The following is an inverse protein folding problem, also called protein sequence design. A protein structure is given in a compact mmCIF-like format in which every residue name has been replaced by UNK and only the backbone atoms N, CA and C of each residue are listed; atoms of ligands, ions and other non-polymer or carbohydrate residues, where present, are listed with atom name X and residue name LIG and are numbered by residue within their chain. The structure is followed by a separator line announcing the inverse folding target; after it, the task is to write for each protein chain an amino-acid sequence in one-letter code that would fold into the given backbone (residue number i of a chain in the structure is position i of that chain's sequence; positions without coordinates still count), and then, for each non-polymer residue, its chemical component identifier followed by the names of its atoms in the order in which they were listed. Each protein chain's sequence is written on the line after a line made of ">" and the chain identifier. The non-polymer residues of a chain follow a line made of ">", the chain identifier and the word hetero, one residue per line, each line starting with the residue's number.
data_IF_291594993964
#
_entry.id   IF_291594993964
#
_cell.length_a   1.000
_cell.length_b   1.000
_cell.length_c   1.000
_cell.angle_alpha   90.00
_cell.angle_beta   90.00
_cell.angle_gamma   90.00
#
_symmetry.space_group_name_H-M   'P 1'
#
loop_
_entity.id
_entity.type
_entity.pdbx_description
1 polymer ?
#
# COMPACT_ATOMS: atom_id res chain seq x y z
N UNK A 1 46.33 -1.03 -5.71
CA UNK A 1 46.70 -0.48 -4.14
C UNK A 1 45.77 1.02 -3.45
N UNK A 2 46.06 2.04 -4.69
CA UNK A 2 45.45 3.21 -4.42
C UNK A 2 43.95 3.18 -4.57
N UNK A 3 43.37 2.40 -6.09
CA UNK A 3 42.11 2.12 -6.22
C UNK A 3 41.51 1.42 -4.97
N UNK A 4 42.09 0.54 -4.34
CA UNK A 4 41.32 -0.30 -3.48
C UNK A 4 41.36 0.27 -2.49
N UNK A 5 41.74 0.84 -1.65
CA UNK A 5 42.00 2.13 -0.50
C UNK A 5 40.87 3.39 -0.65
N UNK A 6 40.84 3.45 -2.05
CA UNK A 6 39.36 4.41 -2.47
C UNK A 6 37.86 3.68 -2.45
N UNK A 7 38.54 2.74 -3.13
CA UNK A 7 37.07 1.78 -2.52
C UNK A 7 36.79 1.48 -1.19
N UNK A 8 37.53 1.61 -0.53
CA UNK A 8 37.64 1.07 0.99
C UNK A 8 36.49 2.32 2.03
N UNK A 9 37.28 3.53 1.54
CA UNK A 9 36.88 4.66 1.76
C UNK A 9 35.57 5.23 1.51
N UNK A 10 34.95 4.62 0.59
CA UNK A 10 33.59 5.03 -0.25
C UNK A 10 32.92 3.85 0.01
N UNK A 11 33.07 2.94 0.54
CA UNK A 11 32.34 1.80 1.49
C UNK A 11 31.99 2.52 2.73
N UNK A 12 33.13 2.74 3.55
CA UNK A 12 32.59 3.19 4.96
C UNK A 12 32.12 4.10 5.21
N UNK A 13 32.27 5.22 4.27
CA UNK A 13 31.12 6.38 3.97
C UNK A 13 30.06 6.08 3.63
N UNK A 14 29.75 5.23 2.59
CA UNK A 14 28.29 4.32 2.22
C UNK A 14 27.44 3.89 3.68
N UNK A 15 28.82 2.74 4.31
CA UNK A 15 27.69 2.14 5.81
C UNK A 15 27.85 3.45 6.56
N UNK A 16 28.35 4.40 6.86
CA UNK A 16 28.32 5.63 7.54
C UNK A 16 26.72 6.20 7.21
N UNK A 17 26.80 6.62 6.28
CA UNK A 17 25.77 7.16 5.37
C UNK A 17 24.31 6.15 5.83
N UNK A 18 24.47 5.05 5.16
CA UNK A 18 23.41 3.96 5.76
C UNK A 18 22.55 3.63 7.38
N UNK A 19 23.83 3.71 8.41
CA UNK A 19 23.80 3.65 9.56
C UNK A 19 22.53 5.10 10.14
N UNK A 20 22.85 5.99 9.75
CA UNK A 20 22.73 7.65 10.03
C UNK A 20 20.95 7.70 9.39
N UNK A 21 20.55 7.18 8.17
CA UNK A 21 19.49 6.77 7.58
C UNK A 21 18.29 5.79 8.13
N UNK A 22 19.21 4.80 8.73
CA UNK A 22 18.34 3.54 9.37
C UNK A 22 17.97 4.29 11.40
N UNK A 23 18.83 5.16 11.85
CA UNK A 23 18.89 5.92 13.09
C UNK A 23 17.82 6.84 13.03
N UNK A 24 17.97 7.93 11.35
CA UNK A 24 16.91 8.56 11.87
C UNK A 24 15.39 8.29 11.52
N UNK A 25 15.16 7.05 10.73
CA UNK A 25 13.53 6.35 10.70
C UNK A 25 13.48 6.02 11.80
N UNK A 26 14.08 5.02 12.31
CA UNK A 26 13.75 4.62 13.70
C UNK A 26 13.17 5.66 14.96
N UNK A 27 13.90 7.09 14.89
CA UNK A 27 13.64 8.11 15.59
C UNK A 27 12.48 8.43 15.52
N UNK A 28 11.93 8.57 13.58
CA UNK A 28 10.37 9.26 13.23
C UNK A 28 9.72 8.30 13.52
N UNK A 29 9.96 6.51 13.41
CA UNK A 29 8.73 5.89 13.87
C UNK A 29 8.29 5.99 15.79
N UNK A 30 9.67 5.97 16.42
CA UNK A 30 9.55 6.45 17.67
C UNK A 30 8.58 7.88 18.27
N UNK A 31 9.20 8.83 17.60
CA UNK A 31 8.08 10.09 17.66
C UNK A 31 6.75 10.24 16.99
N UNK A 32 6.33 8.76 15.82
CA UNK A 32 5.02 9.15 15.73
C UNK A 32 4.17 8.28 16.32
N UNK A 33 5.05 6.98 17.07
CA UNK A 33 4.34 6.19 18.35
C UNK A 33 4.04 6.81 19.12
N UNK A 34 4.77 8.12 19.58
CA UNK A 34 4.40 8.75 20.99
C UNK A 34 3.74 9.77 20.87
N UNK A 35 3.66 10.60 19.62
CA UNK A 35 2.40 11.81 18.76
C UNK A 35 0.94 10.67 18.96
N UNK A 36 1.05 9.18 18.44
CA UNK A 36 -0.23 8.96 18.18
C UNK A 36 -0.74 8.59 19.64
N UNK A 37 -0.08 8.03 20.69
CA UNK A 37 -0.35 7.76 21.72
C UNK A 37 -0.21 9.06 22.86
N UNK A 38 -0.29 10.05 22.87
CA UNK A 38 -0.87 11.69 23.04
C UNK A 38 -2.08 11.50 22.48
N UNK A 39 -2.07 12.07 21.05
CA UNK A 39 -3.86 11.91 20.53
C UNK A 39 -4.61 10.75 21.56
N UNK A 40 -4.47 9.60 21.42
CA UNK A 40 -5.31 8.87 22.41
C UNK A 40 -5.46 9.17 23.79
N UNK A 41 -4.53 9.47 24.48
CA UNK A 41 -4.92 10.27 25.51
C UNK A 41 -5.95 11.32 25.65
N UNK A 42 -5.71 12.26 24.96
CA UNK A 42 -6.41 13.17 24.88
C UNK A 42 -7.64 13.23 24.34
N UNK A 43 -8.00 12.05 23.85
CA UNK A 43 -9.28 11.86 23.28
C UNK A 43 -10.48 11.04 24.98
N UNK A 44 -9.41 9.87 25.22
CA UNK A 44 -9.87 9.60 26.47
C UNK A 44 -10.00 10.65 27.72
N UNK A 45 -9.33 11.64 28.06
CA UNK A 45 -9.94 12.65 29.16
C UNK A 45 -10.75 13.82 28.63
N UNK A 46 -11.45 13.75 27.48
CA UNK A 46 -12.23 14.81 27.12
C UNK A 46 -13.85 13.63 27.04
N UNK A 47 -13.70 12.39 27.74
CA UNK A 47 -14.89 11.83 27.67
C UNK A 47 -15.75 11.92 29.09
N UNK A 48 -15.13 12.90 30.05
CA UNK A 48 -15.27 12.38 31.62
C UNK A 48 -15.48 14.41 31.85
N UNK A 49 -16.02 15.05 30.55
CA UNK A 49 -16.50 16.69 31.31
C UNK A 49 -17.54 17.15 30.63
N UNK A 50 -18.87 16.25 30.65
CA UNK A 50 -19.69 17.19 29.71
C UNK A 50 -20.90 16.92 30.94
N UNK A 51 -20.45 17.25 32.48
CA UNK A 51 -21.71 17.18 33.20
C UNK A 51 -21.89 18.67 33.48
N UNK A 52 -22.60 19.94 32.68
CA UNK A 52 -22.92 20.97 33.11
C UNK A 52 -21.93 22.38 33.77
N UNK A 53 -22.72 22.80 32.57
CA UNK A 53 -22.82 24.45 33.22
C UNK A 53 -23.62 25.16 31.95
N UNK A 54 -25.22 25.20 32.29
CA UNK A 54 -26.14 26.19 31.64
C UNK A 54 -25.59 27.43 31.57
N UNK A 55 -25.76 28.02 30.94
CA UNK A 55 -25.96 29.77 30.39
C UNK A 55 -26.70 30.02 29.08
N UNK A 56 -28.05 29.82 29.94
CA UNK A 56 -29.43 30.98 28.82
C UNK A 56 -28.82 32.40 28.36
N UNK A 57 -28.72 32.14 27.72
CA UNK A 57 -28.60 33.57 26.86
C UNK A 57 -29.48 34.00 25.88
N UNK A 58 -30.55 34.45 26.17
CA UNK A 58 -32.09 35.22 25.90
C UNK A 58 -31.03 36.77 25.45
N UNK A 59 -31.30 36.63 24.02
CA UNK A 59 -30.94 37.77 23.06
C UNK A 59 -32.04 38.01 22.14
N UNK A 60 -33.22 38.99 22.61
CA UNK A 60 -34.40 39.13 21.88
C UNK A 60 -33.94 40.48 20.91
N UNK A 61 -34.37 40.49 19.54
CA UNK A 61 -34.15 41.34 18.22
C UNK A 61 -34.55 40.59 17.03
N UNK A 62 -35.45 40.62 16.65
CA UNK A 62 -36.42 41.44 16.12
C UNK A 62 -36.65 41.20 15.05
N UNK A 63 -37.85 41.35 14.01
CA UNK A 63 -38.60 41.98 12.79
C UNK A 63 -37.64 41.99 11.48
N UNK A 64 -37.85 41.35 10.42
CA UNK A 64 -39.62 40.96 9.45
C UNK A 64 -39.17 40.52 8.38
N UNK A 65 -39.35 39.17 8.02
CA UNK A 65 -40.22 39.27 6.79
C UNK A 65 -40.33 38.24 6.06
N UNK A 66 -41.73 38.15 5.89
CA UNK A 66 -42.78 36.97 5.48
C UNK A 66 -42.65 37.21 3.70
N UNK A 67 -42.07 35.68 3.98
CA UNK A 67 -43.16 34.67 2.35
C UNK A 67 -42.29 33.54 2.13
N UNK A 68 -42.52 33.06 1.96
CA UNK A 68 -42.56 31.57 1.48
C UNK A 68 -42.54 30.04 1.94
N UNK A 69 -44.29 29.75 1.86
CA UNK A 69 -44.25 28.11 2.53
C UNK A 69 -43.64 27.61 1.68
N UNK A 70 -43.37 25.86 2.14
CA UNK A 70 -42.83 25.19 1.84
C UNK A 70 -41.80 24.35 2.96
N UNK A 71 -42.69 23.23 3.32
CA UNK A 71 -42.05 22.41 4.72
C UNK A 71 -41.22 21.36 4.70
N UNK A 72 -41.15 20.75 5.70
CA UNK A 72 -40.22 19.84 6.06
C UNK A 72 -38.76 19.74 6.38
N UNK A 73 -38.41 20.13 7.87
CA UNK A 73 -38.04 18.81 8.60
C UNK A 73 -37.22 17.79 8.02
N UNK A 74 -36.05 17.37 8.19
CA UNK A 74 -35.26 16.92 9.47
C UNK A 74 -33.37 16.65 8.26
N UNK A 75 -32.66 17.91 8.99
CA UNK A 75 -31.74 18.15 9.35
C UNK A 75 -31.09 17.21 10.69
N UNK A 76 -31.10 15.85 10.22
CA UNK A 76 -30.64 14.58 11.21
C UNK A 76 -29.79 13.41 10.54
N UNK A 77 -29.13 14.17 9.96
CA UNK A 77 -28.01 12.56 9.64
C UNK A 77 -27.08 13.11 8.67
N UNK A 78 -26.19 14.68 8.58
CA UNK A 78 -24.59 14.46 7.76
C UNK A 78 -23.52 14.14 8.73
N UNK A 79 -23.30 13.35 9.84
CA UNK A 79 -21.99 13.02 10.22
C UNK A 79 -21.86 11.67 10.35
N UNK A 80 -22.72 11.07 9.82
CA UNK A 80 -22.39 9.32 9.01
C UNK A 80 -21.49 9.16 7.74
N UNK A 81 -21.99 9.69 6.98
CA UNK A 81 -21.80 9.70 5.45
C UNK A 81 -20.34 10.06 4.77
N UNK A 82 -19.52 10.95 5.50
CA UNK A 82 -17.96 11.10 5.51
C UNK A 82 -17.01 10.36 5.27
N UNK A 83 -17.26 9.14 6.02
CA UNK A 83 -16.39 8.00 6.16
C UNK A 83 -16.62 7.12 5.18
N UNK A 84 -17.93 6.76 4.39
CA UNK A 84 -18.17 5.50 3.09
C UNK A 84 -17.12 6.14 1.97
N UNK A 85 -17.76 7.38 1.19
CA UNK A 85 -16.83 7.57 0.41
C UNK A 85 -15.07 7.56 0.25
N UNK A 86 -14.57 7.37 0.98
CA UNK A 86 -12.72 7.30 1.28
C UNK A 86 -12.70 6.16 1.30
N UNK A 87 -14.00 5.45 1.54
CA UNK A 87 -13.29 3.14 1.56
C UNK A 87 -13.59 3.31 -0.22
N UNK A 88 -14.17 3.63 -0.45
CA UNK A 88 -14.90 3.22 -1.92
C UNK A 88 -14.17 3.44 -2.52
N UNK A 89 -13.51 4.58 -2.77
CA UNK A 89 -12.07 5.50 -3.63
C UNK A 89 -10.94 4.83 -3.39
N UNK A 90 -10.60 3.91 -2.42
CA UNK A 90 -9.45 3.55 -2.01
C UNK A 90 -9.72 2.20 -2.46
N UNK A 91 -10.69 1.07 -2.64
CA UNK A 91 -10.81 -0.02 -2.91
C UNK A 91 -10.67 0.08 -4.52
N UNK A 92 -11.38 1.07 -5.34
CA UNK A 92 -11.11 1.02 -6.34
C UNK A 92 -9.97 1.28 -6.89
N UNK A 93 -9.24 2.21 -6.74
CA UNK A 93 -7.83 2.64 -6.62
C UNK A 93 -6.49 1.28 -6.56
N UNK A 94 -6.71 0.49 -5.09
CA UNK A 94 -6.38 -0.85 -5.18
C UNK A 94 -6.63 -1.37 -6.39
N UNK A 95 -8.05 -1.57 -6.49
CA UNK A 95 -8.09 -2.80 -7.78
C UNK A 95 -7.14 -2.59 -9.14
N UNK A 96 -7.36 -0.89 -9.19
CA UNK A 96 -7.01 -0.56 -10.72
C UNK A 96 -5.62 -0.80 -10.55
N UNK A 97 -4.71 -0.86 -9.22
CA UNK A 97 -3.38 -1.47 -8.84
C UNK A 97 -3.11 -2.73 -9.03
N UNK A 98 -4.00 -3.40 -8.41
CA UNK A 98 -3.82 -5.01 -8.94
C UNK A 98 -3.92 -5.47 -10.54
N UNK A 99 -4.86 -4.70 -11.11
CA UNK A 99 -4.72 -4.61 -12.34
C UNK A 99 -3.41 -4.53 -13.15
N UNK A 100 -3.00 -3.17 -12.76
CA UNK A 100 -1.54 -2.91 -13.32
C UNK A 100 -0.78 -4.33 -13.02
N UNK A 101 -0.47 -4.48 -11.91
CA UNK A 101 0.49 -6.06 -11.25
C UNK A 101 -0.06 -7.21 -11.98
N UNK A 102 -0.89 -7.11 -12.81
CA UNK A 102 -1.42 -8.22 -13.17
C UNK A 102 -1.15 -8.31 -14.97
N UNK A 103 -1.15 -7.07 -15.58
CA UNK A 103 -0.53 -6.62 -16.73
C UNK A 103 0.63 -5.91 -16.48
N UNK A 104 1.45 -6.45 -15.64
CA UNK A 104 2.80 -5.57 -15.37
C UNK A 104 3.98 -5.63 -16.80
N UNK A 105 3.76 -7.14 -17.39
CA UNK A 105 4.42 -7.30 -19.02
C UNK A 105 3.46 -6.21 -19.86
N UNK A 106 2.84 -5.15 -19.64
CA UNK A 106 1.95 -4.28 -20.73
C UNK A 106 3.76 -3.50 -20.91
N UNK A 107 3.66 -2.52 -21.91
CA UNK A 107 5.23 -1.69 -22.21
C UNK A 107 5.22 -0.17 -21.71
N UNK A 108 3.96 0.07 -21.33
CA UNK A 108 3.49 1.22 -20.77
C UNK A 108 3.62 1.16 -19.01
N UNK A 109 3.66 -0.40 -18.42
CA UNK A 109 3.50 -0.39 -17.17
C UNK A 109 4.96 -0.75 -17.04
N UNK A 110 5.53 -1.72 -17.58
CA UNK A 110 7.44 -2.28 -17.58
C UNK A 110 8.09 -0.36 -17.72
N UNK A 111 7.95 0.22 -18.54
CA UNK A 111 8.84 1.75 -18.71
C UNK A 111 8.22 2.40 -17.17
N UNK A 112 7.45 2.18 -16.77
CA UNK A 112 7.12 3.40 -15.29
C UNK A 112 6.81 2.49 -14.04
N UNK A 113 7.73 1.34 -14.23
CA UNK A 113 8.08 0.96 -12.53
C UNK A 113 8.35 1.54 -11.38
N UNK A 114 8.86 2.27 -11.72
CA UNK A 114 9.08 3.23 -10.75
C UNK A 114 7.92 4.35 -10.07
N UNK A 115 7.05 4.53 -10.73
CA UNK A 115 5.23 4.77 -10.79
C UNK A 115 4.98 3.67 -9.87
N UNK A 116 4.97 2.95 -10.61
CA UNK A 116 4.29 1.60 -9.86
C UNK A 116 4.68 1.48 -8.36
N UNK A 117 5.86 1.11 -8.04
CA UNK A 117 6.31 0.93 -6.87
C UNK A 117 5.90 2.96 -5.94
N UNK A 118 5.88 3.71 -6.87
CA UNK A 118 5.35 4.89 -5.94
C UNK A 118 4.31 4.66 -5.11
N UNK A 119 3.35 4.37 -6.44
CA UNK A 119 1.92 3.59 -5.97
C UNK A 119 1.74 2.93 -4.96
N UNK A 120 2.35 1.71 -5.29
CA UNK A 120 2.44 0.50 -4.20
C UNK A 120 2.60 1.35 -2.45
N UNK A 121 3.58 2.18 -2.26
CA UNK A 121 3.86 3.09 -1.00
C UNK A 121 2.57 3.29 -0.72
N UNK A 122 1.30 3.78 -1.70
CA UNK A 122 0.12 4.74 -0.84
C UNK A 122 -0.94 3.31 -0.36
N UNK A 123 -0.74 2.52 -0.50
CA UNK A 123 -1.77 1.14 -0.61
C UNK A 123 -1.61 0.37 0.43
N UNK A 124 -2.12 0.03 0.89
CA UNK A 124 -2.18 -1.08 2.54
C UNK A 124 -2.25 -2.50 1.70
N UNK A 125 -1.29 -3.22 0.93
CA UNK A 125 -1.50 -4.78 0.45
C UNK A 125 -1.67 -5.71 0.95
N UNK A 126 -1.49 -5.94 2.18
CA UNK A 126 -1.10 -6.88 3.13
C UNK A 126 -2.59 -7.87 2.89
N UNK A 127 -3.71 -7.37 2.84
CA UNK A 127 -4.92 -8.67 2.70
C UNK A 127 -4.88 -9.03 0.76
N UNK A 128 -3.98 -8.36 0.04
CA UNK A 128 -4.04 -8.75 -1.29
C UNK A 128 -2.52 -9.30 -1.56
N UNK A 129 -1.89 -9.30 -0.69
CA UNK A 129 -0.30 -10.06 -1.02
C UNK A 129 -0.29 -11.19 -1.53
N UNK A 130 -1.35 -12.23 -1.60
CA UNK A 130 -1.72 -13.49 -1.72
C UNK A 130 -2.03 -13.39 -3.38
N UNK A 131 -2.39 -12.57 -3.53
CA UNK A 131 -2.92 -12.46 -5.15
C UNK A 131 -1.63 -11.50 -6.06
N UNK A 132 -1.14 -10.75 -5.16
CA UNK A 132 0.15 -9.97 -5.87
C UNK A 132 0.96 -11.20 -6.06
N UNK A 133 1.43 -12.03 -5.46
CA UNK A 133 2.15 -13.20 -5.27
C UNK A 133 2.06 -14.17 -6.40
N UNK A 134 0.72 -14.43 -6.27
CA UNK A 134 0.10 -15.41 -7.98
C UNK A 134 0.79 -14.35 -8.51
N UNK A 135 0.37 -13.42 -8.58
CA UNK A 135 -0.16 -12.97 -10.46
C UNK A 135 1.85 -12.54 -10.72
N UNK A 136 2.40 -11.96 -9.96
CA UNK A 136 3.70 -11.79 -10.13
C UNK A 136 4.58 -12.81 -10.68
N UNK A 137 4.41 -14.44 -9.88
CA UNK A 137 4.47 -15.41 -10.02
C UNK A 137 4.54 -15.99 -11.59
N UNK A 138 3.34 -15.45 -12.18
CA UNK A 138 2.90 -15.98 -13.40
C UNK A 138 3.00 -15.34 -14.55
N UNK A 139 3.70 -13.95 -14.38
CA UNK A 139 3.76 -12.96 -15.39
C UNK A 139 4.76 -13.69 -16.78
N UNK A 140 4.42 -13.89 -17.49
CA UNK A 140 5.43 -14.28 -18.82
C UNK A 140 6.55 -12.95 -19.24
N UNK A 141 7.59 -13.48 -19.06
CA UNK A 141 8.61 -12.94 -19.34
C UNK A 141 9.46 -13.00 -21.14
N UNK A 142 9.30 -12.21 -21.56
CA UNK A 142 10.02 -12.66 -22.72
C UNK A 142 11.33 -12.36 -22.99
N UNK A 143 12.20 -12.62 -22.36
CA UNK A 143 13.91 -12.86 -21.82
C UNK A 143 14.43 -11.50 -22.06
N UNK A 144 13.80 -10.36 -22.45
CA UNK A 144 14.01 -8.72 -22.41
C UNK A 144 14.76 -8.26 -21.07
N UNK A 145 15.68 -7.63 -21.46
CA UNK A 145 16.82 -7.16 -20.58
C UNK A 145 15.69 -6.33 -19.58
N UNK A 146 15.08 -5.63 -20.31
CA UNK A 146 14.35 -4.68 -19.49
C UNK A 146 13.19 -5.22 -18.76
N UNK A 147 12.59 -5.98 -19.36
CA UNK A 147 11.46 -6.71 -18.56
C UNK A 147 11.60 -7.73 -17.21
N UNK A 148 13.19 -8.17 -17.17
CA UNK A 148 14.02 -8.83 -16.17
C UNK A 148 14.36 -7.79 -15.36
N UNK A 149 14.62 -6.55 -15.26
CA UNK A 149 14.93 -5.63 -14.48
C UNK A 149 14.05 -5.06 -13.80
N UNK A 150 12.82 -4.88 -14.90
CA UNK A 150 11.32 -4.26 -13.80
C UNK A 150 10.94 -4.93 -13.22
N UNK A 151 10.97 -6.31 -13.74
CA UNK A 151 10.29 -7.67 -12.81
C UNK A 151 11.05 -7.30 -11.45
N UNK A 152 12.41 -7.37 -11.30
CA UNK A 152 13.44 -7.81 -10.46
C UNK A 152 13.45 -6.40 -9.41
N UNK A 153 13.32 -4.94 -9.94
CA UNK A 153 12.84 -3.95 -9.05
C UNK A 153 11.54 -4.26 -8.68
N UNK A 154 10.66 -4.24 -9.11
CA UNK A 154 9.00 -4.58 -8.75
C UNK A 154 8.88 -5.63 -7.55
N UNK A 155 9.78 -6.67 -7.28
CA UNK A 155 10.18 -7.81 -6.80
C UNK A 155 10.51 -7.63 -5.29
N UNK A 156 11.49 -6.93 -5.06
CA UNK A 156 12.61 -6.13 -4.27
C UNK A 156 11.76 -5.52 -3.61
N UNK A 157 11.06 -4.24 -4.62
CA UNK A 157 10.27 -3.22 -3.53
C UNK A 157 9.03 -3.53 -2.46
N UNK A 158 8.26 -5.12 -3.22
CA UNK A 158 7.52 -5.26 -2.52
C UNK A 158 8.41 -6.44 -1.08
N UNK A 159 9.76 -7.00 -1.38
CA UNK A 159 10.28 -7.58 -0.63
C UNK A 159 10.78 -6.81 0.91
N UNK A 160 10.95 -5.65 0.33
CA UNK A 160 10.99 -4.01 0.98
C UNK A 160 10.29 -3.63 1.86
N UNK A 161 9.02 -3.61 1.44
CA UNK A 161 7.67 -3.18 2.17
C UNK A 161 7.05 -4.79 3.27
N UNK A 162 7.21 -5.74 2.81
CA UNK A 162 6.24 -6.65 3.41
C UNK A 162 7.50 -8.05 3.74
N UNK A 163 7.80 -8.03 5.01
CA UNK A 163 8.54 -9.33 5.54
C UNK A 163 8.28 -10.57 4.94
N UNK A 164 7.05 -10.69 5.05
CA UNK A 164 6.53 -12.06 4.34
C UNK A 164 6.59 -12.36 2.72
N UNK A 165 6.80 -11.08 2.02
CA UNK A 165 6.14 -11.38 0.43
C UNK A 165 7.59 -12.47 0.11
N UNK A 166 8.91 -12.16 0.69
CA UNK A 166 9.94 -13.11 -0.07
C UNK A 166 9.61 -14.23 0.01
N UNK A 167 9.13 -14.87 1.56
CA UNK A 167 8.52 -16.24 1.66
C UNK A 167 7.66 -16.79 0.81
N UNK A 168 6.50 -16.26 0.58
CA UNK A 168 5.35 -16.49 -0.12
C UNK A 168 6.05 -16.27 -1.94
N UNK A 169 6.57 -15.76 -2.40
CA UNK A 169 7.13 -15.46 -3.49
C UNK A 169 7.88 -16.17 -3.98
N UNK A 170 8.99 -16.95 -3.10
CA UNK A 170 9.62 -18.10 -3.54
C UNK A 170 8.70 -19.59 -3.35
N UNK A 171 7.82 -19.57 -2.40
CA UNK A 171 7.36 -20.87 -2.37
C UNK A 171 6.79 -21.19 -3.69
N UNK A 172 5.89 -19.87 -3.91
CA UNK A 172 4.65 -19.73 -5.64
C UNK A 172 5.79 -19.88 -5.99
N UNK A 173 7.06 -19.14 -6.76
CA UNK A 173 8.00 -19.99 -7.73
C UNK A 173 7.92 -21.41 -7.89
N UNK A 174 8.71 -21.68 -7.19
CA UNK A 174 8.96 -23.20 -6.93
C UNK A 174 7.65 -24.25 -6.57
N UNK A 175 6.67 -23.93 -6.55
CA UNK A 175 5.42 -24.35 -6.86
C UNK A 175 5.35 -24.59 -8.40
N UNK A 176 5.64 -23.54 -9.70
CA UNK A 176 5.64 -23.53 -10.97
C UNK A 176 6.38 -24.20 -11.21
N UNK A 177 7.47 -24.73 -10.65
CA UNK A 177 8.52 -25.65 -11.18
C UNK A 177 8.28 -27.07 -10.70
N UNK A 178 7.52 -27.15 -9.65
CA UNK A 178 8.04 -28.72 -9.22
C UNK A 178 5.90 -28.95 -8.70
N UNK A 179 5.31 -28.63 -9.70
CA UNK A 179 4.42 -28.72 -9.02
C UNK A 179 3.90 -30.23 -8.34
N UNK A 180 4.52 -30.93 -7.98
CA UNK A 180 4.15 -32.25 -7.75
C UNK A 180 4.77 -32.45 -6.07
N UNK A 181 5.23 -31.68 -5.58
CA UNK A 181 5.52 -31.40 -4.51
C UNK A 181 4.96 -30.69 -2.99
N UNK A 182 3.84 -30.07 -3.73
CA UNK A 182 3.21 -29.48 -2.59
C UNK A 182 1.71 -29.63 -2.94
N UNK A 183 1.42 -30.75 -2.55
CA UNK A 183 -0.16 -31.51 -2.33
C UNK A 183 -1.27 -30.41 -1.19
N UNK A 184 -1.35 -29.46 -1.88
CA UNK A 184 -2.72 -28.07 -1.28
C UNK A 184 -3.51 -28.24 -1.61
N UNK A 185 -4.92 -29.07 -1.13
CA UNK A 185 -6.51 -29.43 -1.61
C UNK A 185 -6.74 -28.19 -2.51
N UNK A 186 -7.02 -28.46 -3.44
CA UNK A 186 -8.73 -28.05 -4.15
C UNK A 186 -8.56 -27.26 -5.80
N UNK A 187 -8.68 -27.84 -6.70
CA UNK A 187 -9.51 -27.37 -8.26
C UNK A 187 -9.00 -26.15 -8.26
N UNK A 188 -8.55 -25.99 -9.56
CA UNK A 188 -9.13 -25.99 -10.85
C UNK A 188 -7.93 -25.75 -11.93
N UNK A 189 -7.70 -27.47 -12.69
CA UNK A 189 -6.87 -27.22 -13.68
C UNK A 189 -7.64 -26.83 -14.91
N UNK A 190 -6.89 -25.70 -15.61
CA UNK A 190 -7.05 -25.84 -16.84
C UNK A 190 -5.78 -24.83 -17.76
N UNK A 191 -4.68 -24.89 -18.34
CA UNK A 191 -4.49 -24.06 -19.41
C UNK A 191 -3.28 -23.00 -18.91
N UNK A 192 -2.25 -23.82 -18.81
CA UNK A 192 -0.86 -23.30 -19.34
C UNK A 192 -0.06 -24.12 -20.20
N UNK A 193 -0.40 -23.52 -21.59
CA UNK A 193 0.73 -23.23 -22.68
C UNK A 193 1.86 -22.71 -22.49
N UNK A 194 3.11 -23.64 -22.13
CA UNK A 194 4.48 -23.53 -22.37
C UNK A 194 4.76 -23.88 -24.11
N UNK A 195 4.42 -22.86 -25.01
CA UNK A 195 5.26 -23.07 -26.41
C UNK A 195 6.40 -22.34 -26.77
N UNK A 196 7.66 -23.56 -25.67
CA UNK A 196 9.25 -23.34 -26.29
C UNK A 196 9.29 -24.02 -27.66
N UNK A 197 9.26 -23.24 -28.49
CA UNK A 197 9.85 -23.66 -29.85
C UNK A 197 11.35 -23.53 -29.69
N UNK A 198 11.50 -24.98 -29.43
CA UNK A 198 13.32 -24.89 -29.90
C UNK A 198 13.37 -25.23 -31.33
N UNK A 199 14.22 -24.38 -32.02
CA UNK A 199 15.19 -25.32 -33.21
C UNK A 199 16.05 -24.15 -33.79
N UNK A 200 17.01 -24.41 -33.21
CA UNK A 200 18.28 -24.61 -34.16
C UNK A 200 18.50 -23.76 -35.35
#
# INVERSE_FOLDING_TARGET
>A
IEEEQQRLKEWEYAKKVAQMRWEKRTRLREANKLANKKRQKTSEENEDDETGAGMDMDEENGEDNENGEGGNKKQKDAKKQKKETKGETNIKKIQTFLKKIKGFNEPGNLKNVQSIVKEMSTFKLDRYLKEIVRDLSTIPINNDSLEIEALVTLVSSFHQMYDKFGKKFKDAILDIFNPKSHKISSASSSEFIFNINKQT
#
